data_IF_212374901717
#
_entry.id   IF_212374901717
#
_cell.length_a   1.000
_cell.length_b   1.000
_cell.length_c   1.000
_cell.angle_alpha   90.00
_cell.angle_beta   90.00
_cell.angle_gamma   90.00
#
_symmetry.space_group_name_H-M   'P 1'
#
loop_
_entity.id
_entity.type
_entity.pdbx_description
1 polymer ?
#
# COMPACT_ATOMS: atom_id res chain seq x y z
N UNK A 1 -4.66 -13.40 -11.29
CA UNK A 1 -4.03 -12.84 -10.59
C UNK A 1 -3.59 -11.36 -11.12
N UNK A 2 -3.11 -11.45 -12.27
CA UNK A 2 -2.44 -10.08 -13.02
C UNK A 2 -3.80 -8.66 -12.60
N UNK A 3 -4.92 -9.15 -12.96
CA UNK A 3 -6.36 -8.30 -13.20
C UNK A 3 -6.51 -8.02 -11.59
N UNK A 4 -6.11 -8.42 -10.82
CA UNK A 4 -6.63 -8.29 -9.27
C UNK A 4 -5.35 -7.63 -8.71
N UNK A 5 -4.12 -7.72 -8.90
CA UNK A 5 -2.97 -7.00 -8.72
C UNK A 5 -2.95 -5.31 -9.84
N UNK A 6 -3.47 -5.18 -10.95
CA UNK A 6 -3.76 -4.16 -11.65
C UNK A 6 -4.68 -2.95 -11.43
N UNK A 7 -5.84 -4.18 -10.89
CA UNK A 7 -7.21 -3.15 -10.11
C UNK A 7 -6.92 -2.75 -8.86
N UNK A 8 -6.08 -2.90 -8.16
CA UNK A 8 -5.80 -2.50 -6.93
C UNK A 8 -4.68 -1.66 -6.60
N UNK A 9 -3.80 -1.80 -7.39
CA UNK A 9 -2.61 -0.74 -7.75
C UNK A 9 -2.64 -0.25 -8.65
N UNK A 10 -3.52 0.64 -8.69
CA UNK A 10 -4.14 1.80 -9.00
C UNK A 10 -3.05 3.02 -9.60
N UNK A 11 -2.15 3.11 -8.79
CA UNK A 11 -0.49 3.77 -9.14
C UNK A 11 0.21 3.21 -10.33
N UNK A 12 0.48 1.83 -10.78
CA UNK A 12 0.93 1.46 -11.55
C UNK A 12 0.67 2.16 -13.11
N UNK A 13 -0.20 2.24 -13.44
CA UNK A 13 -0.46 3.27 -14.45
C UNK A 13 -0.97 4.65 -14.14
N UNK A 14 -1.79 5.49 -13.24
CA UNK A 14 -2.17 6.68 -12.90
C UNK A 14 -1.13 7.35 -12.21
N UNK A 15 0.23 6.90 -11.56
CA UNK A 15 1.19 7.25 -10.71
C UNK A 15 1.00 8.26 -9.33
N UNK A 16 -0.64 7.70 -8.93
CA UNK A 16 -1.28 8.19 -8.23
C UNK A 16 -2.29 7.44 -7.54
N UNK A 17 -2.60 7.57 -6.13
CA UNK A 17 -4.09 6.94 -5.65
C UNK A 17 -4.95 7.81 -5.24
N UNK A 18 -6.18 6.99 -5.16
CA UNK A 18 -7.52 7.80 -5.45
C UNK A 18 -7.54 8.48 -4.03
N UNK A 19 -7.81 9.69 -4.26
CA UNK A 19 -8.76 9.91 -2.74
C UNK A 19 -9.55 9.62 -1.88
N UNK A 20 -10.31 8.35 -2.56
CA UNK A 20 -11.26 7.52 -1.68
C UNK A 20 -11.06 7.05 -1.10
N UNK A 21 -9.30 6.11 -1.40
CA UNK A 21 -8.47 5.20 -0.50
C UNK A 21 -7.65 6.08 0.65
N UNK A 22 -7.39 7.05 0.19
CA UNK A 22 -5.97 7.63 0.81
C UNK A 22 -7.04 8.57 1.75
N UNK A 23 -8.02 9.23 1.22
CA UNK A 23 -8.97 10.24 1.94
C UNK A 23 -8.52 11.30 2.26
N UNK A 24 -8.50 12.69 2.65
CA UNK A 24 -7.91 13.76 2.00
C UNK A 24 -7.64 14.53 3.68
N UNK A 25 -7.92 13.83 4.64
CA UNK A 25 -6.97 14.08 5.85
C UNK A 25 -6.11 12.98 6.26
N UNK A 26 -5.72 13.13 6.98
CA UNK A 26 -4.74 11.95 7.64
C UNK A 26 -5.01 11.55 8.84
N UNK A 27 -4.95 10.65 9.03
CA UNK A 27 -5.35 10.18 10.63
C UNK A 27 -4.01 10.09 12.00
N UNK A 28 -4.66 10.51 12.95
CA UNK A 28 -3.70 10.97 14.36
C UNK A 28 -1.87 10.03 14.29
N UNK A 29 -2.49 8.90 13.83
CA UNK A 29 -0.97 7.68 13.84
C UNK A 29 -0.06 7.79 12.49
N UNK A 30 -0.41 9.00 11.18
CA UNK A 30 -0.26 8.44 10.68
C UNK A 30 1.12 8.74 10.19
N UNK A 31 2.08 10.02 10.99
CA UNK A 31 3.44 10.49 11.21
C UNK A 31 4.17 9.87 11.59
N UNK A 32 3.58 9.02 13.13
CA UNK A 32 4.28 8.00 14.15
C UNK A 32 4.71 6.90 12.86
N UNK A 33 3.75 6.16 11.70
CA UNK A 33 3.80 5.33 11.35
C UNK A 33 4.88 5.69 9.75
N UNK A 34 4.37 6.57 9.55
CA UNK A 34 5.92 7.22 8.22
C UNK A 34 7.27 7.45 8.86
N UNK A 35 7.44 7.84 9.87
CA UNK A 35 8.70 8.15 10.99
C UNK A 35 9.20 6.39 10.92
N UNK A 36 8.44 5.81 11.56
CA UNK A 36 8.87 4.54 11.87
C UNK A 36 9.68 3.91 10.61
N UNK A 37 8.17 3.93 9.62
CA UNK A 37 8.77 3.37 8.04
C UNK A 37 9.97 4.13 7.51
N UNK A 38 10.28 5.17 7.97
CA UNK A 38 11.07 6.35 7.03
C UNK A 38 12.65 5.95 8.00
N UNK A 39 12.72 5.54 9.24
CA UNK A 39 13.86 5.02 9.94
C UNK A 39 14.19 3.84 10.19
N UNK A 40 13.28 2.89 10.06
CA UNK A 40 13.05 1.25 10.30
C UNK A 40 13.11 0.40 8.75
N UNK A 41 14.49 0.19 7.92
CA UNK A 41 14.03 -0.65 6.68
C UNK A 41 13.72 -1.95 6.83
N UNK A 42 12.50 -2.28 7.53
CA UNK A 42 12.67 -3.66 8.38
C UNK A 42 10.86 -3.81 7.92
N UNK A 43 10.20 -5.00 8.08
CA UNK A 43 9.13 -5.36 8.60
C UNK A 43 8.45 -4.44 9.41
N UNK A 44 7.45 -4.27 9.04
CA UNK A 44 6.74 -3.28 10.28
C UNK A 44 5.56 -3.77 9.88
N UNK A 45 4.82 -4.13 11.33
CA UNK A 45 3.50 -4.54 11.57
C UNK A 45 2.59 -3.61 12.54
N UNK A 46 1.12 -3.31 11.93
CA UNK A 46 0.43 -1.91 11.89
C UNK A 46 -0.91 -2.99 12.65
N UNK A 47 -0.79 -2.90 14.37
CA UNK A 47 -1.97 -4.11 15.22
C UNK A 47 -3.16 -2.59 15.70
N UNK A 48 -3.98 -3.29 15.86
CA UNK A 48 -5.01 -3.08 16.25
C UNK A 48 -6.13 -3.50 15.98
N UNK A 49 -7.67 -3.09 16.67
CA UNK A 49 -9.20 -3.81 16.30
C UNK A 49 -9.36 -4.06 15.17
N UNK A 50 -10.18 -4.77 14.29
CA UNK A 50 -11.46 -4.49 13.17
C UNK A 50 -12.08 -3.40 12.81
N UNK A 51 -11.80 -2.61 11.49
CA UNK A 51 -12.38 -1.26 11.33
C UNK A 51 -11.49 -0.06 11.90
N UNK A 52 -10.33 -0.01 12.63
CA UNK A 52 -9.68 1.04 13.04
C UNK A 52 -9.36 2.16 12.33
N UNK A 53 -9.18 1.79 10.66
CA UNK A 53 -8.91 2.12 9.48
C UNK A 53 -6.69 2.10 9.34
N UNK A 54 -6.94 0.85 9.86
CA UNK A 54 -5.15 0.49 9.79
C UNK A 54 -4.83 0.21 7.97
N UNK A 55 -6.07 -0.14 7.38
CA UNK A 55 -5.86 0.11 5.77
C UNK A 55 -5.78 1.38 5.53
N UNK A 56 -6.60 2.45 5.48
CA UNK A 56 -6.40 3.82 5.30
C UNK A 56 -4.95 4.47 5.58
N UNK A 57 -4.66 3.86 6.94
CA UNK A 57 -3.17 4.55 6.71
C UNK A 57 -2.22 3.88 5.97
N UNK A 58 -2.34 2.47 5.41
CA UNK A 58 -1.47 2.20 4.44
C UNK A 58 -1.41 2.74 3.19
N UNK A 59 -2.83 2.99 3.09
CA UNK A 59 -3.17 3.83 1.66
C UNK A 59 -2.35 5.50 1.50
N UNK A 60 -2.25 5.75 2.90
CA UNK A 60 -2.27 7.25 3.20
C UNK A 60 -0.60 7.06 3.12
N UNK A 61 0.09 6.21 3.59
CA UNK A 61 1.50 5.92 3.19
C UNK A 61 1.71 5.77 1.75
N UNK A 62 1.01 4.51 0.96
CA UNK A 62 1.70 4.54 -0.65
C UNK A 62 1.53 6.02 -1.05
N UNK A 63 0.39 6.88 -0.87
CA UNK A 63 0.51 8.44 -1.43
C UNK A 63 1.57 9.12 -1.02
N UNK A 64 2.04 9.25 0.12
CA UNK A 64 3.00 9.82 0.56
C UNK A 64 4.69 9.47 0.19
N UNK A 65 4.43 7.86 -0.35
CA UNK A 65 5.54 6.90 -0.69
C UNK A 65 5.90 7.40 -2.44
N UNK A 66 4.54 7.96 -3.32
CA UNK A 66 4.80 8.49 -4.62
C UNK A 66 4.69 10.09 -4.52
N UNK A 67 4.03 10.75 -3.67
CA UNK A 67 4.37 12.67 -3.81
C UNK A 67 6.14 12.14 -3.25
N UNK A 68 6.81 11.80 -2.68
CA UNK A 68 8.50 11.63 -2.35
C UNK A 68 8.70 11.48 -3.39
N UNK A 69 8.07 10.47 -5.24
CA UNK A 69 9.28 10.78 -5.79
C UNK A 69 9.54 8.64 -6.00
N UNK A 70 8.92 8.07 -5.13
CA UNK A 70 9.17 6.63 -5.28
C UNK A 70 8.44 5.89 -6.21
N UNK A 71 9.01 5.28 -6.84
CA UNK A 71 8.74 4.83 -8.69
C UNK A 71 7.54 4.15 -8.22
N UNK A 72 6.55 4.33 -8.95
CA UNK A 72 5.01 3.92 -8.47
C UNK A 72 5.31 2.29 -8.72
N UNK A 73 5.95 1.46 -9.67
CA UNK A 73 6.19 0.27 -9.78
C UNK A 73 6.68 -0.83 -9.07
N UNK A 74 7.74 0.31 -7.50
CA UNK A 74 8.29 -0.21 -6.98
C UNK A 74 7.47 -0.21 -5.56
N UNK A 75 5.96 0.16 -5.65
CA UNK A 75 4.72 0.02 -4.38
C UNK A 75 3.58 -0.91 -4.78
N UNK A 76 4.24 -2.17 -3.75
CA UNK A 76 2.89 -3.47 -4.01
C UNK A 76 2.60 -3.29 -3.24
N UNK A 77 1.03 -3.52 -3.36
CA UNK A 77 0.16 -3.69 -1.87
C UNK A 77 -1.25 -5.00 -2.59
N UNK A 78 -1.17 -5.84 -2.08
CA UNK A 78 -2.07 -6.89 -1.80
C UNK A 78 -3.29 -6.62 -0.44
N UNK A 79 -4.63 -7.55 -0.75
CA UNK A 79 -5.35 -7.24 0.04
C UNK A 79 -5.55 -8.90 0.17
N UNK A 80 -5.27 -9.64 0.79
CA UNK A 80 -6.00 -11.39 1.41
C UNK A 80 -6.91 -11.24 1.87
N UNK A 81 -7.80 -9.67 2.29
CA UNK A 81 -9.36 -10.25 2.96
C UNK A 81 -9.92 -9.84 1.28
N UNK A 82 -9.30 -9.30 -0.03
CA UNK A 82 -9.58 -9.34 -1.13
C UNK A 82 -9.47 -11.13 -2.30
N UNK A 83 -8.27 -11.50 -2.01
CA UNK A 83 -8.19 -12.62 -2.45
C UNK A 83 -7.21 -13.55 -1.62
N UNK A 84 -7.12 -14.79 -1.67
CA UNK A 84 -6.06 -15.42 -0.64
C UNK A 84 -5.39 -16.38 -2.40
N UNK A 85 -4.16 -16.51 -1.80
CA UNK A 85 -2.91 -16.81 -2.48
C UNK A 85 -1.82 -16.81 -1.66
N UNK A 86 -0.76 -17.75 -2.62
CA UNK A 86 0.61 -17.85 -1.75
C UNK A 86 1.41 -16.83 -2.72
N UNK A 87 1.95 -15.83 -0.51
CA UNK A 87 2.85 -14.69 -1.10
C UNK A 87 4.14 -15.08 -2.38
N UNK A 88 4.31 -16.19 -2.40
CA UNK A 88 5.30 -16.22 -3.32
C UNK A 88 5.19 -15.98 -4.84
N UNK A 89 3.85 -16.52 -5.37
CA UNK A 89 3.00 -16.45 -6.33
C UNK A 89 2.37 -14.57 -6.65
N UNK A 90 1.81 -14.02 -5.35
CA UNK A 90 1.94 -12.65 -5.70
C UNK A 90 3.37 -11.27 -6.02
N UNK A 91 4.39 -12.42 -5.65
CA UNK A 91 5.48 -11.53 -6.46
C UNK A 91 6.51 -11.90 -7.14
N UNK A 92 5.76 -13.69 -7.83
CA UNK A 92 6.38 -14.10 -8.83
C UNK A 92 5.12 -13.22 -10.18
N UNK A 93 4.34 -12.93 -9.72
CA UNK A 93 2.94 -11.76 -10.64
C UNK A 93 3.60 -10.55 -10.40
N UNK A 94 3.92 -10.26 -9.84
CA UNK A 94 4.35 -8.94 -9.86
C UNK A 94 5.64 -8.50 -10.61
N UNK A 95 6.79 -9.31 -10.24
CA UNK A 95 7.74 -8.93 -11.21
C UNK A 95 7.02 -9.40 -12.75
N UNK A 96 6.15 -9.96 -13.14
CA UNK A 96 6.26 -10.39 -14.51
C UNK A 96 5.05 -8.84 -14.89
N UNK A 97 5.01 -8.36 -13.92
CA UNK A 97 4.21 -7.10 -14.56
C UNK A 97 4.70 -5.71 -14.81
N UNK A 98 5.66 -5.72 -13.69
CA UNK A 98 6.30 -4.32 -13.42
C UNK A 98 8.42 -5.10 -14.04
#
# INVERSE_FOLDING_TARGET
MENILLLINEWWESGTISREKAKEYRRKIFHDVLETYLQYKQILVLTGLRRVGKSTIIYQLIEELLKSGVDSKNILYFSFDEAIEDPVKILEEYGRIT
#
